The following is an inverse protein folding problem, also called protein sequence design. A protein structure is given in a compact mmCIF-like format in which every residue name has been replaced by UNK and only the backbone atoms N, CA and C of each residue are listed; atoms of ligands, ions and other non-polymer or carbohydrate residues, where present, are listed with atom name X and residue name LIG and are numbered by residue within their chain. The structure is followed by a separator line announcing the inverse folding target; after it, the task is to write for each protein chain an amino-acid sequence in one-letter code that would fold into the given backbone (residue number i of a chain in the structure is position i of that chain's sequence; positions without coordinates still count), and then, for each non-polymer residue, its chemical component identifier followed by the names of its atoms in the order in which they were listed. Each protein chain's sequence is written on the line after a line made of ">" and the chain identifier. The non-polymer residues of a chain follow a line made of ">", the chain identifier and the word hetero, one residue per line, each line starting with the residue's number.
data_IF_884110672543
#
_entry.id   IF_884110672543
#
_cell.length_a   1.000
_cell.length_b   1.000
_cell.length_c   1.000
_cell.angle_alpha   90.00
_cell.angle_beta   90.00
_cell.angle_gamma   90.00
#
_symmetry.space_group_name_H-M   'P 1'
#
loop_
_entity.id
_entity.type
_entity.pdbx_description
1 polymer ?
#
# COMPACT_ATOMS: atom_id res chain seq x y z
N UNK A 1 5.13 -26.68 -0.41
CA UNK A 1 4.89 -25.92 -1.19
C UNK A 1 3.60 -25.35 -0.89
N UNK A 2 3.05 -24.34 -0.50
CA UNK A 2 2.47 -23.17 -0.12
C UNK A 2 1.01 -23.47 -1.25
N UNK A 3 -0.18 -23.47 -1.20
CA UNK A 3 -1.30 -23.89 -2.38
C UNK A 3 -1.85 -22.11 -2.71
N UNK A 4 -2.43 -22.09 -4.43
CA UNK A 4 -2.62 -20.97 -4.79
C UNK A 4 -3.88 -20.31 -3.95
N UNK A 5 -4.80 -21.09 -3.33
CA UNK A 5 -5.42 -20.32 -2.80
C UNK A 5 -5.54 -19.99 -1.51
N UNK A 6 -4.51 -20.24 -0.64
CA UNK A 6 -3.54 -19.37 0.60
C UNK A 6 -2.75 -18.56 -0.23
N UNK A 7 -2.02 -18.39 -1.42
CA UNK A 7 -1.48 -17.50 -1.57
C UNK A 7 -2.71 -16.41 -2.16
N UNK A 8 -3.66 -16.34 -2.96
CA UNK A 8 -4.75 -15.35 -2.53
C UNK A 8 -5.28 -14.59 -1.88
N UNK A 9 -5.46 -15.89 -0.57
CA UNK A 9 -6.51 -14.91 0.62
C UNK A 9 -5.37 -14.35 1.44
N UNK A 10 -3.87 -14.68 1.23
CA UNK A 10 -2.63 -14.13 1.93
C UNK A 10 -2.51 -12.41 1.54
N UNK A 11 -2.68 -12.31 -0.21
CA UNK A 11 -2.79 -10.82 -0.26
C UNK A 11 -3.88 -10.27 -0.04
N UNK A 12 -5.08 -10.51 -0.49
CA UNK A 12 -6.27 -10.24 0.27
C UNK A 12 -6.08 -9.40 1.10
N UNK A 13 -5.71 -10.34 2.74
CA UNK A 13 -5.74 -9.26 3.72
C UNK A 13 -4.66 -8.97 3.77
N UNK A 14 -3.55 -8.65 3.13
CA UNK A 14 -2.45 -8.19 3.23
C UNK A 14 -2.75 -6.52 2.82
N UNK A 15 -3.44 -6.93 2.03
CA UNK A 15 -3.97 -5.53 1.52
C UNK A 15 -5.41 -4.55 1.90
N UNK A 16 -6.14 -5.16 2.50
CA UNK A 16 -6.93 -4.72 4.04
C UNK A 16 -6.29 -4.37 5.04
N UNK A 17 -5.71 -5.31 5.65
CA UNK A 17 -4.36 -4.22 6.67
C UNK A 17 -3.72 -3.00 5.96
N UNK A 18 -3.24 -3.31 4.74
CA UNK A 18 -2.67 -1.98 4.27
C UNK A 18 -3.76 -0.93 4.56
N UNK A 19 -4.53 -0.94 3.67
CA UNK A 19 -5.70 0.25 3.53
C UNK A 19 -6.19 0.64 4.95
N UNK A 20 -6.23 -0.07 5.66
CA UNK A 20 -6.66 0.16 7.24
C UNK A 20 -5.64 1.27 7.76
N UNK A 21 -4.35 0.68 7.44
CA UNK A 21 -3.20 1.26 8.12
C UNK A 21 -2.73 2.60 7.15
N UNK A 22 -2.62 2.67 5.70
CA UNK A 22 -2.80 3.84 5.22
C UNK A 22 -3.72 4.79 5.21
N UNK A 23 -4.84 4.99 5.24
CA UNK A 23 -5.88 5.66 5.01
C UNK A 23 -6.65 5.58 6.32
N UNK A 24 -5.75 6.01 7.63
CA UNK A 24 -6.19 6.03 8.67
C UNK A 24 -7.14 7.05 9.75
N UNK A 25 -8.25 6.95 9.63
CA UNK A 25 -9.23 8.01 10.57
C UNK A 25 -9.52 8.83 8.73
N UNK A 26 -9.63 8.05 7.53
CA UNK A 26 -10.15 8.44 6.68
C UNK A 26 -11.35 7.74 6.01
N UNK A 27 -12.53 7.60 6.62
CA UNK A 27 -13.38 6.98 6.33
C UNK A 27 -14.17 6.32 5.26
N UNK A 28 -13.89 7.69 4.56
CA UNK A 28 -14.28 8.13 3.18
C UNK A 28 -13.27 7.37 2.02
N UNK A 29 -11.92 7.10 2.13
CA UNK A 29 -11.23 6.25 1.50
C UNK A 29 -10.70 4.88 2.06
N UNK A 30 -10.87 4.52 3.55
CA UNK A 30 -11.32 3.33 4.05
C UNK A 30 -12.10 2.35 3.38
N UNK A 31 -13.66 2.98 3.32
CA UNK A 31 -14.55 2.61 2.23
C UNK A 31 -14.32 1.99 1.02
N UNK A 32 -14.00 3.45 0.41
CA UNK A 32 -13.69 3.01 -1.06
C UNK A 32 -12.85 2.10 -1.50
N UNK A 33 -11.95 2.35 -0.88
CA UNK A 33 -10.44 1.16 -1.00
C UNK A 33 -11.01 -0.39 -0.59
N UNK A 34 -12.08 -0.60 0.23
CA UNK A 34 -12.47 -1.84 0.98
C UNK A 34 -13.83 -2.44 -0.50
N UNK A 35 -14.47 -1.41 -1.01
CA UNK A 35 -15.20 -2.01 -2.30
C UNK A 35 -14.43 -2.46 -3.21
N UNK A 36 -13.52 -1.42 -3.59
CA UNK A 36 -12.55 -1.61 -4.46
C UNK A 36 -11.87 -3.36 -4.47
N UNK A 37 -11.43 -3.28 -3.60
CA UNK A 37 -10.21 -4.73 -3.08
C UNK A 37 -11.53 -5.97 -2.86
N UNK A 38 -12.65 -5.62 -2.76
CA UNK A 38 -13.42 -6.96 -2.37
C UNK A 38 -14.48 -7.18 -4.18
N UNK A 39 -14.34 -6.07 -4.91
CA UNK A 39 -14.93 -5.71 -6.39
C UNK A 39 -13.55 -6.58 -7.00
N UNK A 40 -12.80 -6.38 -7.59
CA UNK A 40 -11.43 -7.19 -7.72
C UNK A 40 -11.58 -8.47 -7.66
N UNK A 41 -11.71 -8.93 -5.93
CA UNK A 41 -11.25 -10.54 -6.31
C UNK A 41 -12.41 -11.19 -6.60
N UNK A 42 -14.00 -10.42 -6.47
CA UNK A 42 -15.02 -11.01 -6.70
C UNK A 42 -15.28 -11.44 -8.39
N UNK A 43 -15.08 -10.53 -8.81
CA UNK A 43 -15.00 -10.24 -10.49
C UNK A 43 -14.27 -11.80 -10.74
N UNK A 44 -12.98 -12.11 -10.34
CA UNK A 44 -11.89 -12.75 -10.53
C UNK A 44 -11.79 -14.41 -9.54
N UNK A 45 -13.14 -14.20 -9.15
CA UNK A 45 -13.08 -15.81 -8.77
C UNK A 45 -13.05 -16.75 -8.85
N UNK A 46 -13.58 -16.95 -10.06
CA UNK A 46 -13.94 -18.00 -11.17
C UNK A 46 -12.57 -17.92 -12.01
N UNK A 47 -11.71 -17.18 -11.65
CA UNK A 47 -10.37 -17.53 -13.01
C UNK A 47 -10.13 -19.00 -12.52
N UNK A 48 -9.45 -19.60 -13.47
CA UNK A 48 -9.17 -21.31 -13.54
C UNK A 48 -7.60 -21.09 -13.99
N UNK A 49 -6.98 -20.27 -15.15
CA UNK A 49 -5.78 -19.95 -15.61
C UNK A 49 -4.68 -19.60 -14.83
N UNK A 50 -3.77 -20.67 -14.29
CA UNK A 50 -2.46 -20.84 -13.45
C UNK A 50 -1.56 -19.36 -13.56
N UNK A 51 -1.52 -19.10 -14.89
CA UNK A 51 -0.92 -17.98 -15.43
C UNK A 51 -1.27 -16.55 -15.11
N UNK A 52 -2.97 -16.41 -15.23
CA UNK A 52 -3.49 -15.06 -15.06
C UNK A 52 -3.75 -15.02 -13.83
N UNK A 53 -3.67 -16.43 -12.84
CA UNK A 53 -3.92 -16.25 -11.01
C UNK A 53 -2.54 -15.40 -10.57
N UNK A 54 -1.61 -15.97 -11.23
CA UNK A 54 0.30 -15.62 -11.19
C UNK A 54 0.13 -14.43 -11.52
N UNK A 55 -0.01 -13.80 -12.34
CA UNK A 55 0.30 -12.13 -12.97
C UNK A 55 -0.62 -11.19 -11.68
N UNK A 56 -2.07 -12.01 -11.44
CA UNK A 56 -3.12 -10.87 -10.76
C UNK A 56 -2.62 -11.26 -9.10
N UNK A 57 -1.92 -11.97 -8.72
CA UNK A 57 -1.33 -11.75 -7.47
C UNK A 57 0.11 -10.98 -7.41
N UNK A 58 0.83 -11.00 -8.60
CA UNK A 58 2.20 -10.10 -8.73
C UNK A 58 1.43 -8.65 -8.91
N UNK A 59 0.39 -8.33 -9.41
CA UNK A 59 -0.05 -6.97 -9.38
C UNK A 59 -0.45 -6.91 -8.28
N UNK A 60 -1.50 -7.56 -7.55
CA UNK A 60 -2.08 -7.41 -5.90
C UNK A 60 -0.89 -7.15 -5.00
N UNK A 61 0.56 -7.72 -5.12
CA UNK A 61 1.52 -7.03 -4.40
C UNK A 61 2.05 -5.94 -5.04
N UNK A 62 2.32 -5.68 -6.08
CA UNK A 62 2.53 -4.41 -6.20
C UNK A 62 1.89 -3.35 -5.82
N UNK A 63 0.28 -3.45 -5.56
CA UNK A 63 -0.12 -2.58 -5.18
C UNK A 63 -0.08 -2.63 -3.75
N UNK A 64 -0.17 -3.59 -3.17
CA UNK A 64 0.00 -3.64 -1.91
C UNK A 64 1.51 -2.58 -1.13
N UNK A 65 2.49 -2.64 -2.09
CA UNK A 65 3.93 -2.04 -1.50
C UNK A 65 3.93 -0.73 -2.10
N UNK A 66 3.06 -0.38 -2.83
CA UNK A 66 2.91 1.21 -3.56
C UNK A 66 2.14 1.76 -2.31
N UNK A 67 1.20 1.10 -2.05
CA UNK A 67 0.08 1.88 -1.06
C UNK A 67 0.92 1.58 0.36
N UNK A 68 1.71 1.02 0.60
CA UNK A 68 2.45 1.06 1.62
C UNK A 68 3.25 1.49 2.06
N UNK A 69 4.60 2.05 0.79
CA UNK A 69 5.53 2.77 0.85
C UNK A 69 5.47 4.06 -0.01
N UNK A 70 4.32 4.50 -0.66
CA UNK A 70 4.69 5.79 -1.37
C UNK A 70 3.35 6.37 -1.09
N UNK A 71 2.58 6.52 -0.09
CA UNK A 71 1.00 6.70 0.17
C UNK A 71 1.33 7.22 0.97
N UNK A 72 0.62 9.03 1.19
CA UNK A 72 0.99 9.56 2.52
C UNK A 72 -0.34 10.27 2.69
N UNK A 73 -0.98 10.62 4.01
CA UNK A 73 -2.20 11.32 3.98
C UNK A 73 -2.01 12.73 4.23
N UNK A 74 -2.92 13.47 3.50
CA UNK A 74 -2.56 15.01 3.49
C UNK A 74 -4.42 15.27 3.94
N UNK A 75 -4.16 16.08 5.19
CA UNK A 75 -5.42 16.88 5.71
C UNK A 75 -5.40 18.29 5.26
N UNK A 76 -6.46 18.63 4.93
CA UNK A 76 -6.63 20.15 4.87
C UNK A 76 -6.91 20.79 6.30
N UNK A 77 -6.33 21.90 6.82
CA UNK A 77 -6.33 22.19 8.51
C UNK A 77 -6.92 23.51 8.21
N UNK A 78 -6.23 24.55 7.00
CA UNK A 78 -6.60 26.16 7.21
C UNK A 78 -6.55 26.49 5.39
N UNK A 79 -6.93 27.50 5.31
CA UNK A 79 -6.92 28.57 3.80
C UNK A 79 -5.00 27.76 3.43
N UNK A 80 -4.58 27.11 2.71
CA UNK A 80 -3.52 27.24 1.96
C UNK A 80 -2.54 26.36 2.98
N UNK A 81 -3.21 25.34 3.73
CA UNK A 81 -2.61 24.92 4.42
C UNK A 81 -2.59 23.38 4.82
N UNK A 82 -1.49 22.37 4.73
CA UNK A 82 -2.07 20.87 4.06
C UNK A 82 -1.07 20.32 5.60
N UNK A 83 -1.55 19.48 6.52
CA UNK A 83 -1.14 18.72 7.33
C UNK A 83 -0.86 17.44 6.70
N UNK A 84 0.32 17.03 6.56
CA UNK A 84 0.67 15.87 6.12
C UNK A 84 0.86 14.99 7.59
N UNK A 85 0.55 13.30 7.51
CA UNK A 85 0.67 12.69 8.47
C UNK A 85 1.17 11.67 7.65
N UNK A 86 2.66 11.32 7.71
CA UNK A 86 3.13 10.40 7.26
C UNK A 86 3.55 9.41 8.32
N UNK A 87 3.89 7.96 8.13
CA UNK A 87 4.07 6.84 8.62
C UNK A 87 5.41 7.08 8.87
N UNK A 88 5.58 6.28 10.40
CA UNK A 88 6.76 5.71 11.39
C UNK A 88 7.77 5.25 9.92
N UNK A 89 7.48 4.10 9.84
CA UNK A 89 8.09 3.23 8.36
C UNK A 89 8.53 4.05 7.49
N UNK A 90 8.25 5.10 7.27
CA UNK A 90 8.56 6.15 6.35
C UNK A 90 9.42 6.92 6.26
N UNK A 91 9.49 7.28 7.43
CA UNK A 91 10.73 8.64 8.70
C UNK A 91 11.76 7.88 8.14
N UNK A 92 12.97 8.76 8.02
CA UNK A 92 14.30 8.42 7.92
C UNK A 92 14.75 9.44 9.15
N UNK A 93 16.20 8.68 9.58
CA UNK A 93 16.93 9.61 10.88
C UNK A 93 17.47 10.91 10.60
N UNK A 94 16.82 12.17 11.05
CA UNK A 94 17.28 13.11 10.95
C UNK A 94 18.89 13.43 10.44
N UNK A 95 19.02 13.74 9.11
CA UNK A 95 20.61 14.37 8.82
C UNK A 95 20.40 15.57 8.58
N UNK A 96 21.38 16.57 9.28
CA UNK A 96 21.56 18.03 9.09
C UNK A 96 21.72 17.96 7.46
N UNK A 97 21.62 19.27 6.87
CA UNK A 97 21.56 19.72 5.72
C UNK A 97 22.80 19.70 5.02
N UNK A 98 23.36 19.47 4.19
CA UNK A 98 24.49 19.49 3.67
C UNK A 98 24.67 19.64 2.30
N UNK A 99 25.40 20.92 1.99
CA UNK A 99 25.67 21.33 0.39
C UNK A 99 26.66 20.23 -0.11
N UNK A 100 27.37 19.39 0.21
CA UNK A 100 28.41 19.07 -0.12
C UNK A 100 27.50 17.25 -0.03
N UNK A 101 27.96 16.57 -1.62
CA UNK A 101 26.75 15.14 -1.11
C UNK A 101 27.28 14.33 -0.54
N UNK A 102 27.08 13.32 0.30
CA UNK A 102 27.82 12.52 1.35
C UNK A 102 28.17 11.15 0.21
N UNK A 103 29.25 10.96 0.42
CA UNK A 103 30.31 9.98 -0.48
C UNK A 103 29.32 8.79 0.11
N UNK A 104 28.10 7.36 -1.10
CA UNK A 104 27.33 7.02 -0.60
C UNK A 104 28.40 6.18 -0.12
N UNK A 105 28.97 5.28 1.01
CA UNK A 105 29.08 3.92 1.24
C UNK A 105 27.91 3.72 1.85
N UNK A 106 27.25 2.44 1.49
CA UNK A 106 26.00 1.64 1.70
C UNK A 106 26.25 0.72 2.43
N UNK A 107 25.63 0.41 3.58
CA UNK A 107 26.43 -0.83 4.20
C UNK A 107 25.73 -2.10 3.66
#
# INVERSE_FOLDING_TARGET
>A
KMGTRLKVLRVFRDLHKTRRHVFKDDDRALTAARLKINDEFQKNKNETSKENIKEMLKMARAVETILRENVIQGEHVEQNKILLRPRESLLLDNVPYSDTPRNKTRP
#
